data_IF_765572846796
#
_entry.id   IF_765572846796
#
_cell.length_a   1.000
_cell.length_b   1.000
_cell.length_c   1.000
_cell.angle_alpha   90.00
_cell.angle_beta   90.00
_cell.angle_gamma   90.00
#
_symmetry.space_group_name_H-M   'P 1'
#
loop_
_entity.id
_entity.type
_entity.pdbx_description
1 polymer ?
#
# COMPACT_ATOMS: atom_id res chain seq x y z
N UNK A 1 -67.63 -41.37 -47.84
CA UNK A 1 -68.33 -41.70 -46.67
C UNK A 1 -67.29 -42.34 -45.63
N UNK A 2 -66.15 -41.40 -45.05
CA UNK A 2 -66.91 -40.26 -44.21
C UNK A 2 -67.63 -41.46 -42.77
N UNK A 3 -66.31 -42.25 -42.17
CA UNK A 3 -67.09 -42.25 -40.53
C UNK A 3 -65.94 -41.32 -39.69
N UNK A 4 -67.13 -40.23 -39.40
CA UNK A 4 -66.95 -39.41 -38.68
C UNK A 4 -66.79 -39.71 -36.48
N UNK A 5 -65.35 -40.05 -36.00
CA UNK A 5 -65.80 -39.99 -34.73
C UNK A 5 -66.12 -39.06 -34.30
N UNK A 6 -67.32 -38.74 -33.47
CA UNK A 6 -67.66 -37.53 -32.35
C UNK A 6 -66.31 -38.10 -31.89
N UNK A 7 -65.26 -36.56 -30.85
CA UNK A 7 -64.92 -36.59 -30.09
C UNK A 7 -66.40 -36.25 -29.02
N UNK A 8 -66.13 -37.15 -27.37
CA UNK A 8 -66.69 -36.73 -26.51
C UNK A 8 -66.93 -35.46 -26.15
N UNK A 9 -68.10 -34.98 -25.69
CA UNK A 9 -68.29 -33.70 -25.11
C UNK A 9 -67.80 -33.44 -24.06
N UNK A 10 -67.31 -34.41 -23.55
CA UNK A 10 -66.48 -34.54 -21.98
C UNK A 10 -65.14 -34.23 -21.88
N UNK A 11 -64.79 -34.31 -23.00
CA UNK A 11 -62.87 -33.73 -23.65
C UNK A 11 -62.75 -32.50 -23.97
N UNK A 12 -64.02 -32.02 -24.49
CA UNK A 12 -64.09 -30.42 -24.91
C UNK A 12 -64.43 -29.75 -23.36
N UNK A 13 -65.07 -30.23 -22.72
CA UNK A 13 -65.04 -29.85 -21.15
C UNK A 13 -63.88 -29.58 -20.55
N UNK A 14 -63.25 -31.15 -20.52
CA UNK A 14 -61.87 -30.86 -19.49
C UNK A 14 -60.73 -29.46 -20.35
N UNK A 15 -60.65 -29.35 -21.37
CA UNK A 15 -60.00 -28.34 -22.07
C UNK A 15 -60.02 -27.00 -21.65
N UNK A 16 -61.40 -26.75 -21.28
CA UNK A 16 -62.31 -25.64 -21.44
C UNK A 16 -61.63 -24.92 -19.72
N UNK A 17 -61.64 -26.09 -19.11
CA UNK A 17 -61.36 -25.93 -17.10
C UNK A 17 -59.68 -25.78 -16.51
N UNK A 18 -58.82 -25.86 -17.86
CA UNK A 18 -57.88 -25.68 -17.06
C UNK A 18 -56.91 -24.48 -17.76
N UNK A 19 -56.55 -23.92 -16.50
CA UNK A 19 -56.04 -22.79 -16.98
C UNK A 19 -54.65 -22.93 -17.94
N UNK A 20 -54.58 -22.37 -19.07
CA UNK A 20 -53.28 -22.51 -19.87
C UNK A 20 -51.61 -22.31 -19.49
N UNK A 21 -50.76 -23.43 -19.38
CA UNK A 21 -49.63 -23.38 -18.80
C UNK A 21 -49.05 -22.17 -18.78
N UNK A 22 -48.91 -21.06 -19.82
CA UNK A 22 -48.39 -20.04 -20.04
C UNK A 22 -48.92 -19.12 -19.42
N UNK A 23 -50.42 -18.96 -18.31
CA UNK A 23 -50.97 -18.11 -17.87
C UNK A 23 -50.29 -18.54 -16.02
N UNK A 24 -50.10 -19.44 -15.93
CA UNK A 24 -49.69 -20.14 -14.55
C UNK A 24 -48.09 -19.97 -14.61
N UNK A 25 -47.41 -19.43 -15.49
CA UNK A 25 -46.11 -19.25 -15.89
C UNK A 25 -45.78 -17.89 -15.39
N UNK A 26 -46.57 -16.86 -16.19
CA UNK A 26 -46.46 -15.83 -16.19
C UNK A 26 -46.82 -15.11 -14.46
N UNK A 27 -48.54 -15.81 -13.87
CA UNK A 27 -48.91 -15.11 -12.64
C UNK A 27 -47.51 -15.22 -11.90
N UNK A 28 -46.65 -16.86 -11.81
CA UNK A 28 -45.73 -17.11 -10.82
C UNK A 28 -44.17 -16.16 -10.53
N UNK A 29 -44.22 -15.42 -12.46
CA UNK A 29 -42.74 -14.58 -12.25
C UNK A 29 -43.74 -13.09 -11.91
N UNK A 30 -44.85 -13.01 -12.29
CA UNK A 30 -45.42 -11.64 -11.21
C UNK A 30 -45.32 -11.51 -9.72
N UNK A 31 -45.84 -12.64 -9.35
CA UNK A 31 -45.49 -12.89 -7.83
C UNK A 31 -44.22 -12.89 -7.27
N UNK A 32 -43.11 -13.48 -8.02
CA UNK A 32 -42.05 -13.32 -7.61
C UNK A 32 -41.39 -11.95 -7.41
N UNK A 33 -41.80 -11.05 -8.53
CA UNK A 33 -41.21 -9.65 -8.83
C UNK A 33 -41.92 -8.78 -7.70
N UNK A 34 -43.25 -9.25 -7.60
CA UNK A 34 -44.04 -8.43 -6.39
C UNK A 34 -43.30 -8.89 -5.07
N UNK A 35 -43.21 -10.06 -4.40
CA UNK A 35 -42.40 -10.23 -3.22
C UNK A 35 -40.68 -9.67 -3.50
N UNK A 36 -40.05 -9.49 -4.42
CA UNK A 36 -39.03 -8.83 -4.62
C UNK A 36 -38.85 -7.25 -4.61
N UNK A 37 -39.82 -6.44 -4.60
CA UNK A 37 -40.76 -5.37 -4.76
C UNK A 37 -40.44 -5.05 -3.08
N UNK A 38 -42.01 -6.06 -2.21
CA UNK A 38 -41.92 -5.85 -1.06
C UNK A 38 -40.80 -5.94 -0.25
N UNK A 39 -40.08 -7.05 -0.10
CA UNK A 39 -38.49 -7.05 0.22
C UNK A 39 -38.02 -6.01 0.16
N UNK A 40 -37.84 -4.63 -1.15
CA UNK A 40 -36.94 -3.89 -1.68
C UNK A 40 -37.56 -2.87 -0.69
N UNK A 41 -39.17 -2.50 -0.59
CA UNK A 41 -39.72 -1.65 0.21
C UNK A 41 -39.58 -1.78 1.52
N UNK A 42 -39.64 -3.05 2.11
CA UNK A 42 -38.93 -3.09 3.74
C UNK A 42 -37.56 -2.97 3.68
N UNK A 43 -36.93 -2.99 3.37
CA UNK A 43 -35.30 -2.46 3.44
C UNK A 43 -35.28 -0.76 3.28
N UNK A 44 -36.09 -0.25 2.30
CA UNK A 44 -36.55 1.22 2.34
C UNK A 44 -36.80 1.96 3.54
N UNK A 45 -37.66 1.37 4.06
CA UNK A 45 -38.38 1.41 5.01
C UNK A 45 -37.40 1.69 6.42
N UNK A 46 -36.66 0.15 6.56
CA UNK A 46 -35.81 0.34 7.53
C UNK A 46 -34.50 1.21 7.49
N UNK A 47 -33.82 1.92 6.04
CA UNK A 47 -32.88 2.76 6.22
C UNK A 47 -33.54 4.22 6.64
N UNK A 48 -35.00 4.37 6.19
CA UNK A 48 -35.76 5.20 6.80
C UNK A 48 -35.73 5.85 7.95
N UNK A 49 -36.31 4.46 8.74
CA UNK A 49 -36.48 4.09 10.32
C UNK A 49 -34.93 4.89 11.04
N UNK A 50 -33.58 4.47 10.16
CA UNK A 50 -32.56 4.64 10.65
C UNK A 50 -31.90 6.11 10.98
N UNK A 51 -32.71 6.37 9.51
CA UNK A 51 -32.35 7.99 9.36
C UNK A 51 -32.90 8.97 10.04
N UNK A 52 -34.09 8.92 10.42
CA UNK A 52 -35.30 9.48 11.46
C UNK A 52 -34.59 9.42 12.64
N UNK A 53 -34.13 8.37 13.35
CA UNK A 53 -33.63 8.15 14.61
C UNK A 53 -32.23 8.39 14.62
N UNK A 54 -31.66 8.65 13.67
CA UNK A 54 -30.21 9.91 13.47
C UNK A 54 -30.41 11.21 13.48
N UNK A 55 -31.77 11.37 12.99
CA UNK A 55 -32.12 13.01 12.63
C UNK A 55 -32.25 13.52 14.32
N UNK A 56 -33.39 12.63 14.90
CA UNK A 56 -34.02 12.51 16.40
C UNK A 56 -33.01 13.09 17.45
N UNK A 57 -31.63 11.69 17.65
CA UNK A 57 -30.74 12.09 18.38
C UNK A 57 -29.78 13.26 18.02
N UNK A 58 -29.57 13.65 17.15
CA UNK A 58 -28.80 14.70 16.20
C UNK A 58 -29.46 16.14 16.71
N UNK A 59 -31.02 16.19 16.63
CA UNK A 59 -31.79 17.52 17.37
C UNK A 59 -31.50 17.81 18.86
N UNK A 60 -31.58 16.17 19.55
CA UNK A 60 -31.28 16.10 21.40
C UNK A 60 -29.77 16.48 21.25
N UNK A 61 -29.04 16.38 20.44
CA UNK A 61 -27.37 16.62 20.54
C UNK A 61 -27.41 17.83 20.67
N UNK A 62 -28.28 18.85 19.92
CA UNK A 62 -28.58 20.01 19.65
C UNK A 62 -29.20 20.75 21.19
N UNK A 63 -30.24 20.37 21.42
CA UNK A 63 -30.62 21.11 22.92
C UNK A 63 -29.36 20.70 23.85
N UNK A 64 -29.08 19.46 24.07
CA UNK A 64 -28.19 19.05 25.50
C UNK A 64 -26.68 20.13 25.24
N UNK A 65 -26.18 20.92 24.04
CA UNK A 65 -25.35 21.32 23.98
C UNK A 65 -25.68 22.71 24.87
N UNK A 66 -26.75 23.25 25.39
CA UNK A 66 -26.57 24.25 26.16
C UNK A 66 -26.60 24.36 27.65
N UNK A 67 -26.42 23.07 28.12
CA UNK A 67 -26.51 22.39 29.41
C UNK A 67 -25.54 21.56 29.94
N UNK A 68 -24.31 22.44 30.73
CA UNK A 68 -23.41 21.06 31.52
C UNK A 68 -22.74 20.55 30.87
N UNK A 69 -21.08 20.67 30.90
CA UNK A 69 -19.79 19.83 30.73
C UNK A 69 -19.54 19.22 32.28
N UNK A 70 -19.44 17.89 32.37
CA UNK A 70 -18.86 17.21 33.35
C UNK A 70 -16.98 16.92 32.88
N UNK A 71 -16.09 17.20 33.53
CA UNK A 71 -14.93 16.16 33.77
C UNK A 71 -14.49 15.13 34.50
N UNK A 72 -14.45 14.51 33.96
CA UNK A 72 -13.95 13.19 34.97
C UNK A 72 -12.41 12.55 34.26
N UNK A 73 -11.59 12.38 35.49
CA UNK A 73 -9.90 12.26 35.74
C UNK A 73 -9.57 11.15 34.97
N UNK A 74 -8.81 10.32 34.91
CA UNK A 74 -7.62 9.44 34.57
C UNK A 74 -7.39 8.66 35.65
N UNK A 75 -8.23 7.48 36.24
CA UNK A 75 -8.08 6.53 37.00
C UNK A 75 -7.24 5.68 36.55
N UNK A 76 -5.92 4.91 37.62
CA UNK A 76 -4.49 4.44 36.88
C UNK A 76 -4.97 2.64 36.93
N UNK A 77 -4.46 1.77 36.73
CA UNK A 77 -4.11 0.53 36.93
C UNK A 77 -2.36 0.27 35.79
N UNK A 78 -1.62 -0.41 36.91
CA UNK A 78 -0.21 -0.81 36.49
C UNK A 78 -0.57 -1.85 35.36
N UNK A 79 0.77 -2.19 34.67
CA UNK A 79 1.59 -1.27 33.92
C UNK A 79 1.44 -1.61 32.66
N UNK A 80 1.16 -0.51 31.70
CA UNK A 80 1.43 -0.22 30.29
C UNK A 80 0.30 -0.60 29.61
N UNK A 81 -0.87 -0.36 29.92
CA UNK A 81 -2.12 -0.54 29.05
C UNK A 81 -2.67 0.88 29.33
N UNK A 82 -2.93 1.23 27.94
CA UNK A 82 -4.25 2.42 27.97
C UNK A 82 -5.44 2.51 27.43
N UNK A 83 -6.41 2.53 28.09
CA UNK A 83 -7.35 2.96 27.51
C UNK A 83 -8.01 3.78 26.95
N UNK A 84 -8.46 4.29 25.44
CA UNK A 84 -8.85 5.52 25.65
C UNK A 84 -10.37 5.49 24.55
N UNK A 85 -11.05 6.16 24.53
CA UNK A 85 -12.51 6.47 23.81
C UNK A 85 -12.44 6.96 22.34
N UNK A 86 -13.40 6.08 21.20
CA UNK A 86 -13.11 6.17 20.42
C UNK A 86 -14.28 5.63 19.56
N UNK A 87 -14.56 6.51 18.21
CA UNK A 87 -15.77 6.84 17.82
C UNK A 87 -15.48 5.40 17.21
N UNK A 88 -16.89 5.07 16.13
CA UNK A 88 -17.36 3.63 15.94
C UNK A 88 -16.82 3.41 14.69
N UNK A 89 -15.79 4.41 13.99
CA UNK A 89 -15.96 3.92 12.61
C UNK A 89 -14.47 3.23 11.85
N UNK A 90 -14.10 2.26 13.18
CA UNK A 90 -12.70 2.07 12.32
C UNK A 90 -12.68 -0.05 13.23
N UNK A 91 -13.92 -0.31 13.41
CA UNK A 91 -13.74 -1.73 14.36
C UNK A 91 -13.68 -2.99 12.86
N UNK A 92 -12.44 -3.29 12.71
CA UNK A 92 -12.23 -4.42 11.84
C UNK A 92 -13.55 -5.86 12.37
N UNK A 93 -13.08 -6.05 13.10
CA UNK A 93 -14.49 -7.08 13.66
C UNK A 93 -14.88 -6.78 15.05
N UNK A 94 -16.12 -7.25 14.95
CA UNK A 94 -17.09 -7.17 17.00
C UNK A 94 -18.15 -8.14 16.54
N UNK A 95 -18.14 -8.79 17.70
CA UNK A 95 -19.26 -9.87 18.22
C UNK A 95 -20.05 -8.93 19.33
N UNK A 96 -21.46 -9.15 19.19
CA UNK A 96 -22.39 -9.05 20.21
C UNK A 96 -22.74 -10.32 20.81
N UNK A 97 -23.10 -9.94 21.99
CA UNK A 97 -22.79 -11.33 23.16
C UNK A 97 -23.96 -10.67 23.79
N UNK A 98 -25.22 -11.80 23.55
CA UNK A 98 -26.60 -11.69 24.65
C UNK A 98 -26.67 -12.26 25.73
N UNK A 99 -27.14 -12.28 26.17
CA UNK A 99 -27.35 -13.13 28.06
C UNK A 99 -25.63 -13.53 28.33
N UNK A 100 -25.10 -12.79 28.53
CA UNK A 100 -23.81 -12.59 28.75
C UNK A 100 -23.62 -13.31 30.41
N UNK A 101 -24.59 -13.26 31.06
CA UNK A 101 -23.93 -13.78 32.59
C UNK A 101 -24.55 -15.45 32.24
N UNK A 102 -25.50 -16.16 31.62
CA UNK A 102 -25.24 -17.27 30.90
C UNK A 102 -23.68 -18.23 30.67
N UNK A 103 -23.20 -17.44 29.63
CA UNK A 103 -21.64 -17.06 29.40
C UNK A 103 -20.59 -17.67 30.07
N UNK A 104 -21.14 -16.49 30.98
CA UNK A 104 -20.17 -16.53 32.65
C UNK A 104 -20.62 -18.05 33.69
N UNK A 105 -22.05 -18.07 33.50
CA UNK A 105 -22.48 -19.39 34.82
C UNK A 105 -21.90 -20.76 33.31
N UNK A 106 -21.70 -20.90 32.49
CA UNK A 106 -21.72 -21.90 31.41
C UNK A 106 -19.93 -22.60 32.19
N UNK A 107 -19.95 -24.20 31.34
CA UNK A 107 -18.68 -24.66 32.06
C UNK A 107 -17.72 -24.40 30.86
N UNK A 108 -17.78 -23.68 29.73
CA UNK A 108 -16.73 -23.11 29.01
C UNK A 108 -15.28 -22.00 29.25
N UNK A 109 -14.29 -22.66 29.28
CA UNK A 109 -13.50 -21.61 29.88
C UNK A 109 -13.27 -20.95 28.67
N UNK A 110 -13.61 -20.71 27.63
CA UNK A 110 -13.89 -19.50 26.69
C UNK A 110 -14.79 -19.70 25.50
N UNK A 111 -15.37 -18.57 24.99
CA UNK A 111 -15.94 -18.45 23.44
C UNK A 111 -14.41 -17.73 22.56
N UNK A 112 -15.13 -18.68 21.27
CA UNK A 112 -14.57 -18.85 20.44
C UNK A 112 -15.46 -17.65 18.97
N UNK A 113 -14.58 -16.91 18.34
CA UNK A 113 -15.60 -16.17 17.37
C UNK A 113 -15.73 -17.05 15.69
N UNK A 114 -16.39 -16.56 15.14
CA UNK A 114 -16.29 -16.95 14.04
C UNK A 114 -14.60 -16.22 13.70
N UNK A 115 -14.39 -16.94 12.11
CA UNK A 115 -13.61 -16.62 11.50
C UNK A 115 -13.89 -15.43 10.57
N UNK A 116 -12.45 -14.33 10.56
CA UNK A 116 -12.77 -13.13 10.06
C UNK A 116 -11.99 -13.12 8.88
N UNK A 117 -11.81 -12.57 7.90
CA UNK A 117 -10.85 -11.69 6.97
C UNK A 117 -9.85 -10.64 7.34
N UNK A 118 -9.14 -10.55 7.47
CA UNK A 118 -8.31 -9.47 7.56
C UNK A 118 -6.85 -9.39 6.79
N UNK A 119 -6.12 -8.22 5.77
CA UNK A 119 -4.68 -9.08 5.46
C UNK A 119 -4.38 -9.68 4.98
N UNK A 120 -5.18 -10.65 3.92
CA UNK A 120 -5.10 -11.91 3.67
C UNK A 120 -5.15 -12.72 4.69
N UNK A 121 -5.39 -13.16 5.56
CA UNK A 121 -5.61 -13.83 6.94
C UNK A 121 -6.54 -13.85 7.58
N UNK A 122 -6.54 -15.06 8.13
CA UNK A 122 -8.44 -15.32 8.71
C UNK A 122 -7.77 -15.30 10.34
N UNK A 123 -8.72 -14.39 10.89
CA UNK A 123 -8.24 -14.31 12.31
C UNK A 123 -9.72 -14.92 13.24
N UNK A 124 -9.66 -15.06 14.46
CA UNK A 124 -10.48 -15.26 15.48
C UNK A 124 -10.56 -14.52 16.27
N UNK A 125 -11.57 -14.03 17.42
CA UNK A 125 -11.39 -13.80 18.99
C UNK A 125 -11.55 -14.93 19.54
N UNK A 126 -10.71 -15.21 20.91
CA UNK A 126 -11.11 -16.19 22.31
C UNK A 126 -11.28 -15.00 23.23
N UNK A 127 -12.54 -15.28 23.72
CA UNK A 127 -13.06 -13.95 24.82
C UNK A 127 -13.10 -15.33 26.07
N UNK A 128 -12.17 -14.91 27.39
CA UNK A 128 -12.68 -15.60 28.42
C UNK A 128 -13.60 -14.67 29.42
N UNK A 129 -14.70 -15.38 29.35
CA UNK A 129 -15.59 -14.42 30.45
C UNK A 129 -15.50 -14.33 31.62
N UNK A 130 -14.65 -15.06 32.14
CA UNK A 130 -14.43 -15.09 33.78
C UNK A 130 -12.69 -15.00 33.72
N UNK A 131 -12.21 -14.48 32.97
CA UNK A 131 -10.80 -14.63 32.95
C UNK A 131 -10.10 -15.99 32.21
N UNK A 132 -8.56 -15.46 31.67
CA UNK A 132 -7.69 -16.74 31.22
C UNK A 132 -6.93 -16.97 32.39
N UNK A 133 -7.36 -17.95 33.56
CA UNK A 133 -5.99 -18.30 35.13
C UNK A 133 -5.19 -18.64 34.44
N UNK A 134 -4.63 -19.08 34.00
CA UNK A 134 -3.19 -20.17 33.09
C UNK A 134 -2.72 -18.89 32.52
N UNK A 135 -2.81 -17.73 32.46
CA UNK A 135 -2.50 -16.60 32.14
C UNK A 135 -2.69 -15.18 33.26
N UNK A 136 -2.92 -15.43 34.21
CA UNK A 136 -3.17 -14.43 35.70
C UNK A 136 -4.09 -13.38 35.08
N UNK A 137 -5.08 -13.96 34.31
CA UNK A 137 -6.25 -13.15 34.30
C UNK A 137 -7.76 -13.13 35.25
N UNK A 138 -7.21 -13.66 36.36
CA UNK A 138 -8.41 -13.80 37.47
C UNK A 138 -9.44 -12.33 37.63
N UNK A 139 -10.26 -12.48 38.05
CA UNK A 139 -11.43 -11.51 38.27
C UNK A 139 -11.26 -10.27 36.93
N UNK A 140 -10.67 -10.70 36.35
CA UNK A 140 -10.69 -10.02 35.02
C UNK A 140 -11.61 -10.81 33.08
N UNK A 141 -12.50 -9.98 32.66
CA UNK A 141 -12.48 -10.39 31.07
C UNK A 141 -11.16 -10.46 30.58
N UNK A 142 -10.81 -11.27 29.93
CA UNK A 142 -9.08 -11.38 28.82
C UNK A 142 -9.86 -11.85 27.58
N UNK A 143 -9.21 -11.27 26.32
CA UNK A 143 -9.68 -11.46 25.35
C UNK A 143 -8.13 -11.66 24.18
N UNK A 144 -7.90 -12.55 23.52
CA UNK A 144 -6.76 -12.76 22.36
C UNK A 144 -7.59 -12.83 21.42
N UNK A 145 -6.30 -11.95 20.01
CA UNK A 145 -7.13 -12.34 19.01
C UNK A 145 -5.66 -13.44 18.18
N UNK A 146 -6.27 -14.54 17.08
CA UNK A 146 -5.11 -15.68 16.89
C UNK A 146 -5.92 -15.81 15.68
N UNK A 147 -4.24 -15.99 14.79
CA UNK A 147 -4.70 -16.49 13.04
C UNK A 147 -4.52 -17.78 13.09
N UNK A 148 -5.94 -17.89 12.44
CA UNK A 148 -6.23 -19.08 12.07
C UNK A 148 -5.76 -19.83 11.10
N UNK A 149 -6.30 -21.39 10.72
CA UNK A 149 -5.60 -21.91 9.35
C UNK A 149 -4.36 -21.94 8.83
N UNK A 150 -3.58 -21.86 9.85
CA UNK A 150 -2.18 -21.34 10.14
C UNK A 150 -1.43 -22.71 8.91
N UNK A 151 -2.05 -23.67 9.15
CA UNK A 151 -1.15 -24.99 8.26
C UNK A 151 -1.43 -24.58 6.65
N UNK A 152 -2.49 -23.65 6.28
CA UNK A 152 -2.03 -23.28 4.62
C UNK A 152 -1.04 -22.52 4.27
N UNK A 153 -0.63 -21.32 5.30
CA UNK A 153 0.28 -20.53 5.08
C UNK A 153 1.55 -21.00 4.71
N UNK A 154 2.32 -20.39 4.01
CA UNK A 154 3.67 -20.57 3.91
C UNK A 154 4.65 -21.06 4.72
N UNK A 155 5.92 -22.03 4.93
CA UNK A 155 6.96 -22.06 5.36
C UNK A 155 7.20 -20.84 5.62
N UNK A 156 7.73 -20.15 7.21
CA UNK A 156 8.41 -19.43 7.48
C UNK A 156 7.55 -17.71 7.61
N UNK A 157 5.77 -18.28 7.44
CA UNK A 157 5.37 -16.80 7.36
C UNK A 157 5.56 -15.63 8.80
N UNK A 158 5.05 -14.61 9.00
CA UNK A 158 5.18 -13.79 9.94
C UNK A 158 4.42 -12.72 9.45
N UNK A 159 3.79 -12.45 10.74
CA UNK A 159 2.59 -10.95 9.74
C UNK A 159 3.08 -10.13 11.48
N UNK A 160 2.95 -8.92 11.35
CA UNK A 160 3.50 -7.47 11.96
C UNK A 160 1.93 -6.88 12.78
N UNK A 161 1.45 -6.75 13.49
CA UNK A 161 0.21 -5.99 13.69
C UNK A 161 -0.12 -5.69 14.82
N UNK A 162 -0.85 -4.00 14.75
CA UNK A 162 -0.63 -3.43 15.76
C UNK A 162 -2.36 -3.11 15.96
N UNK A 163 -3.18 -3.74 17.46
CA UNK A 163 -4.23 -4.48 17.62
C UNK A 163 -4.76 -3.27 18.74
N UNK A 164 -6.15 -3.25 18.54
CA UNK A 164 -6.62 -2.66 19.32
C UNK A 164 -8.06 -3.48 20.38
N UNK A 165 -7.62 -3.67 21.67
CA UNK A 165 -8.75 -4.63 22.19
C UNK A 165 -9.84 -3.87 22.13
N UNK A 166 -11.68 -3.70 21.71
CA UNK A 166 -12.21 -3.50 22.15
C UNK A 166 -13.75 -3.53 22.87
N UNK A 167 -13.91 -2.87 23.93
CA UNK A 167 -15.26 -2.81 24.42
C UNK A 167 -16.04 -1.80 24.14
N UNK A 168 -17.33 -2.19 24.17
CA UNK A 168 -18.00 -1.12 23.41
C UNK A 168 -19.05 -0.46 24.86
N UNK A 169 -18.94 0.94 25.06
CA UNK A 169 -19.62 1.65 26.06
C UNK A 169 -20.93 2.26 25.53
N UNK A 170 -22.30 1.39 26.04
CA UNK A 170 -23.46 1.72 25.48
C UNK A 170 -24.03 3.24 25.86
N UNK A 171 -23.59 3.45 26.80
CA UNK A 171 -23.84 4.92 27.58
C UNK A 171 -23.18 6.33 26.82
N UNK A 172 -21.87 5.96 26.80
CA UNK A 172 -21.35 6.65 25.48
C UNK A 172 -21.62 6.66 23.69
N UNK A 173 -21.85 5.88 23.65
CA UNK A 173 -21.79 5.21 21.93
C UNK A 173 -20.71 5.62 21.76
N UNK A 174 -19.90 4.64 21.91
CA UNK A 174 -18.22 4.95 21.79
C UNK A 174 -17.80 3.32 22.42
N UNK A 175 -16.53 3.41 21.84
CA UNK A 175 -15.34 1.69 22.12
C UNK A 175 -14.37 2.74 23.40
N UNK A 176 -14.56 1.89 24.33
CA UNK A 176 -13.07 1.77 24.97
C UNK A 176 -12.21 0.58 24.61
N UNK A 177 -10.84 1.31 24.25
CA UNK A 177 -10.38 1.15 23.47
C UNK A 177 -9.18 0.37 24.14
N UNK A 178 -8.45 -0.98 24.04
CA UNK A 178 -7.39 -1.25 25.06
C UNK A 178 -6.33 -1.48 23.60
N UNK A 179 -5.07 -1.17 24.58
CA UNK A 179 -3.73 -1.33 24.21
C UNK A 179 -2.33 -1.05 24.79
N UNK A 180 -1.41 -2.39 24.28
CA UNK A 180 -0.64 -2.51 25.55
C UNK A 180 -0.17 -0.87 24.67
N UNK A 181 1.15 -0.20 26.21
CA UNK A 181 1.37 1.26 26.52
C UNK A 181 2.16 1.30 25.74
N UNK A 182 2.92 0.37 24.42
CA UNK A 182 3.80 0.52 23.60
C UNK A 182 3.39 0.69 22.35
N UNK A 183 2.20 0.88 22.45
CA UNK A 183 1.95 0.55 20.57
C UNK A 183 2.02 -0.76 20.13
N UNK A 184 2.85 -2.07 20.97
CA UNK A 184 3.83 -2.71 20.71
C UNK A 184 3.11 -3.79 19.41
N UNK A 185 4.19 -4.03 18.33
CA UNK A 185 3.68 -4.12 16.91
C UNK A 185 3.64 -5.93 17.73
N UNK A 186 2.87 -6.44 17.63
CA UNK A 186 2.66 -8.19 17.59
C UNK A 186 3.15 -8.96 16.32
N UNK A 187 4.09 -9.83 16.73
CA UNK A 187 4.84 -10.29 15.42
C UNK A 187 4.46 -11.79 15.63
N UNK A 188 3.19 -12.59 14.39
CA UNK A 188 2.68 -14.05 14.84
C UNK A 188 3.28 -14.39 13.98
N UNK A 189 3.67 -15.79 14.14
CA UNK A 189 4.28 -16.55 13.17
C UNK A 189 4.11 -18.33 13.64
N UNK A 190 4.54 -19.30 13.13
CA UNK A 190 4.47 -20.49 13.68
C UNK A 190 4.37 -21.02 14.68
N UNK A 191 5.37 -20.26 16.13
CA UNK A 191 5.11 -20.70 17.21
C UNK A 191 4.60 -19.70 17.89
N UNK A 192 4.39 -18.86 17.61
CA UNK A 192 3.24 -17.73 18.34
C UNK A 192 2.12 -17.07 17.29
N UNK A 193 0.83 -17.61 17.52
CA UNK A 193 -0.19 -17.64 16.53
C UNK A 193 -1.37 -16.80 17.27
N UNK A 194 -1.22 -16.08 18.74
CA UNK A 194 -2.06 -15.75 19.54
C UNK A 194 -1.55 -14.38 20.26
N UNK A 195 -1.94 -13.60 20.41
CA UNK A 195 -1.76 -12.43 21.25
C UNK A 195 -3.27 -11.58 21.59
N UNK A 196 -2.61 -11.11 23.23
CA UNK A 196 -3.64 -10.55 24.20
C UNK A 196 -3.47 -10.19 25.62
N UNK A 197 -4.85 -9.90 25.87
CA UNK A 197 -4.70 -8.90 27.07
C UNK A 197 -5.32 -10.82 27.84
N UNK A 198 -5.08 -10.71 29.03
CA UNK A 198 -5.30 -11.45 30.06
C UNK A 198 -6.17 -10.48 31.28
N UNK A 199 -5.62 -9.23 31.33
CA UNK A 199 -6.47 -8.63 31.96
C UNK A 199 -7.27 -7.34 31.39
N UNK A 200 -7.87 -7.01 30.56
CA UNK A 200 -8.94 -6.72 29.96
C UNK A 200 -9.12 -5.34 30.09
N UNK A 201 -10.60 -5.94 31.44
CA UNK A 201 -11.32 -5.13 32.08
C UNK A 201 -11.85 -6.04 33.40
N UNK A 202 -11.79 -5.19 34.11
CA UNK A 202 -11.84 -5.93 35.27
C UNK A 202 -13.43 -6.47 35.66
N UNK A 203 -14.24 -7.32 36.23
CA UNK A 203 -15.50 -7.91 35.78
C UNK A 203 -16.28 -7.31 36.97
N UNK A 204 -15.75 -6.50 37.72
CA UNK A 204 -16.38 -5.71 39.00
C UNK A 204 -17.04 -4.33 37.86
N UNK A 205 -15.89 -4.18 37.47
CA UNK A 205 -16.49 -2.63 36.45
C UNK A 205 -16.91 -2.93 35.16
N UNK A 206 -17.26 -4.24 34.43
CA UNK A 206 -17.66 -4.50 33.36
C UNK A 206 -19.17 -4.73 33.40
N UNK A 207 -19.20 -5.66 34.81
CA UNK A 207 -20.70 -6.10 35.18
C UNK A 207 -21.82 -4.61 35.78
N UNK A 208 -21.01 -3.79 36.32
CA UNK A 208 -21.46 -2.27 36.93
C UNK A 208 -22.50 -1.92 35.34
N UNK A 209 -23.39 -1.81 35.88
CA UNK A 209 -24.35 -1.23 34.57
C UNK A 209 -23.97 0.25 34.59
N UNK A 210 -23.68 0.92 35.34
CA UNK A 210 -23.36 2.75 35.19
C UNK A 210 -22.19 2.55 34.72
N UNK A 211 -21.48 1.98 34.38
CA UNK A 211 -20.19 2.30 33.34
C UNK A 211 -20.47 1.89 31.47
N UNK A 212 -21.66 1.14 31.32
CA UNK A 212 -22.36 1.28 30.21
C UNK A 212 -21.55 0.08 29.47
N UNK A 213 -20.79 -0.61 30.31
CA UNK A 213 -20.28 -2.16 29.39
C UNK A 213 -20.99 -3.50 29.07
N UNK A 214 -22.07 -3.50 30.14
CA UNK A 214 -22.94 -4.59 29.84
C UNK A 214 -24.40 -4.10 30.38
N UNK A 215 -25.22 -3.65 29.26
CA UNK A 215 -26.31 -3.38 29.66
C UNK A 215 -27.42 -4.60 29.26
N UNK A 216 -28.72 -4.14 30.02
CA UNK A 216 -29.92 -5.65 29.51
C UNK A 216 -28.70 -7.15 29.33
N UNK A 217 -27.85 -7.54 29.96
CA UNK A 217 -27.38 -8.76 29.90
C UNK A 217 -26.63 -8.93 28.73
N UNK A 218 -26.25 -7.93 27.99
CA UNK A 218 -25.56 -7.80 26.05
C UNK A 218 -24.47 -6.97 26.46
N UNK A 219 -23.43 -7.07 25.20
CA UNK A 219 -22.33 -6.66 25.29
C UNK A 219 -21.98 -7.01 24.15
N UNK A 220 -20.98 -5.79 23.43
CA UNK A 220 -20.46 -5.50 22.23
C UNK A 220 -18.91 -5.59 22.45
N UNK A 221 -18.36 -6.51 21.66
CA UNK A 221 -16.68 -6.81 21.81
C UNK A 221 -16.38 -6.44 20.89
N UNK A 222 -14.96 -5.98 20.25
CA UNK A 222 -14.32 -6.33 19.00
C UNK A 222 -12.78 -5.39 18.83
N UNK A 223 -12.33 -5.89 18.15
CA UNK A 223 -11.01 -5.06 17.40
C UNK A 223 -10.50 -4.14 16.43
N UNK A 224 -9.68 -3.72 16.80
CA UNK A 224 -9.38 -3.02 15.30
C UNK A 224 -7.58 -3.23 15.41
N UNK A 225 -7.45 -3.56 14.07
CA UNK A 225 -6.26 -4.24 13.55
C UNK A 225 -5.62 -3.15 12.74
N UNK A 226 -4.07 -3.39 12.90
CA UNK A 226 -3.39 -2.33 11.91
C UNK A 226 -2.08 -3.13 11.38
N UNK A 227 -2.50 -3.42 9.86
CA UNK A 227 -0.71 -4.22 9.27
C UNK A 227 0.34 -3.19 9.27
N UNK A 228 1.24 -3.75 9.50
CA UNK A 228 3.21 -3.22 10.33
C UNK A 228 3.53 -4.03 9.20
N UNK A 229 3.41 -3.18 7.41
CA UNK A 229 4.39 -3.65 6.36
C UNK A 229 5.66 -3.33 6.82
N UNK A 230 6.91 -4.36 7.12
CA UNK A 230 8.22 -4.26 6.71
C UNK A 230 8.36 -3.07 5.62
N UNK A 231 8.30 -1.70 5.73
CA UNK A 231 8.41 -1.34 4.39
C UNK A 231 10.07 -0.18 4.72
N UNK A 232 11.07 -0.54 5.96
CA UNK A 232 12.15 -0.13 6.04
C UNK A 232 12.87 0.37 4.56
N UNK A 233 12.41 1.09 3.46
CA UNK A 233 12.99 1.83 2.22
C UNK A 233 14.55 2.34 2.99
N UNK A 234 15.34 1.98 2.49
CA UNK A 234 16.78 2.35 2.77
C UNK A 234 17.37 2.36 1.36
N UNK A 235 18.40 3.25 1.33
CA UNK A 235 19.37 3.53 0.03
C UNK A 235 20.58 3.36 0.59
N UNK A 236 21.49 3.07 -0.20
CA UNK A 236 23.11 2.43 -0.25
C UNK A 236 23.78 3.12 -1.28
N UNK A 237 25.05 3.72 -0.66
CA UNK A 237 25.41 5.03 -1.22
C UNK A 237 26.80 4.16 -1.33
N UNK A 238 27.01 3.91 -2.71
CA UNK A 238 28.58 3.20 -2.96
C UNK A 238 29.63 4.34 -3.68
N UNK A 239 30.40 4.45 -3.32
CA UNK A 239 31.55 5.18 -3.99
C UNK A 239 32.48 4.51 -4.74
N UNK A 240 32.84 4.70 -5.56
CA UNK A 240 34.04 3.74 -6.39
C UNK A 240 34.76 4.59 -6.17
N UNK A 241 35.80 3.74 -5.36
CA UNK A 241 37.52 4.32 -4.90
C UNK A 241 38.43 4.64 -5.61
N UNK A 242 38.54 4.08 -6.45
CA UNK A 242 39.79 4.02 -7.46
C UNK A 242 39.13 3.49 -9.00
N UNK A 243 38.90 4.31 -9.27
CA UNK A 243 38.23 4.19 -11.16
C UNK A 243 39.86 3.83 -12.11
N UNK A 244 39.88 2.57 -12.29
CA UNK A 244 40.96 2.35 -13.16
C UNK A 244 40.38 2.59 -14.58
N UNK A 245 41.64 3.14 -15.79
CA UNK A 245 40.81 3.55 -16.88
C UNK A 245 39.92 4.54 -17.27
N UNK A 246 40.16 5.41 -16.19
CA UNK A 246 38.52 6.40 -16.21
C UNK A 246 38.67 7.36 -17.45
N UNK A 247 39.71 7.26 -18.48
CA UNK A 247 39.56 8.18 -19.82
C UNK A 247 39.28 7.54 -21.05
N UNK A 248 38.71 8.12 -22.41
CA UNK A 248 38.66 7.35 -23.29
C UNK A 248 38.43 8.81 -24.33
N UNK A 249 39.79 8.27 -25.34
CA UNK A 249 39.96 9.39 -26.53
C UNK A 249 39.03 8.96 -27.99
N UNK A 250 38.85 9.73 -28.23
CA UNK A 250 37.63 9.52 -29.60
C UNK A 250 37.97 10.12 -30.67
N UNK A 251 38.55 9.77 -32.01
CA UNK A 251 38.99 10.49 -33.07
C UNK A 251 38.41 10.09 -33.95
N UNK A 252 37.45 11.63 -34.42
CA UNK A 252 36.66 11.74 -35.59
C UNK A 252 37.64 12.17 -36.87
N UNK A 253 37.85 11.65 -37.96
CA UNK A 253 38.32 12.01 -39.50
C UNK A 253 37.32 12.41 -39.84
N UNK A 254 37.46 13.26 -41.16
CA UNK A 254 36.36 13.59 -41.85
C UNK A 254 35.47 14.86 -40.77
N UNK A 255 35.72 15.56 -40.44
CA UNK A 255 34.50 15.91 -39.28
C UNK A 255 34.27 16.96 -40.02
N UNK A 256 34.25 17.59 -41.38
CA UNK A 256 33.74 19.08 -41.83
C UNK A 256 32.38 17.78 -42.70
N UNK A 257 32.55 16.46 -43.06
CA UNK A 257 31.76 16.01 -43.83
C UNK A 257 30.18 15.87 -42.65
N UNK A 258 30.38 15.35 -41.43
CA UNK A 258 29.81 15.41 -40.46
C UNK A 258 28.59 16.07 -39.58
N UNK A 259 28.31 17.39 -40.86
CA UNK A 259 27.92 18.32 -39.85
C UNK A 259 26.55 18.30 -39.47
N UNK A 260 25.99 17.42 -40.01
CA UNK A 260 24.54 17.04 -39.85
C UNK A 260 23.88 15.74 -39.39
N UNK A 261 24.77 15.41 -39.08
CA UNK A 261 24.87 13.93 -37.90
C UNK A 261 25.12 14.05 -36.49
N UNK A 262 24.61 13.41 -35.49
CA UNK A 262 24.54 13.13 -34.56
C UNK A 262 25.56 11.71 -34.42
N UNK A 263 27.03 12.05 -33.79
CA UNK A 263 27.72 11.04 -33.85
C UNK A 263 28.35 10.26 -32.27
N UNK A 264 28.42 9.05 -32.22
CA UNK A 264 28.61 8.82 -31.22
C UNK A 264 30.06 7.49 -31.22
N UNK A 265 30.70 7.70 -29.86
CA UNK A 265 31.60 6.86 -29.49
C UNK A 265 31.61 5.65 -29.38
N UNK A 266 32.78 4.83 -29.61
CA UNK A 266 32.34 3.52 -28.97
C UNK A 266 32.37 3.56 -27.74
N UNK A 267 31.97 2.04 -27.33
CA UNK A 267 31.66 2.08 -26.12
C UNK A 267 33.22 2.00 -24.97
N UNK A 268 32.64 2.46 -24.00
CA UNK A 268 33.96 2.20 -22.78
C UNK A 268 33.36 2.47 -21.62
N UNK A 269 34.41 1.85 -20.48
CA UNK A 269 33.78 0.95 -19.23
C UNK A 269 34.52 1.76 -18.02
N UNK A 270 33.71 2.33 -17.29
CA UNK A 270 34.67 3.29 -16.44
C UNK A 270 33.57 3.04 -14.85
N UNK A 271 34.14 2.59 -13.66
CA UNK A 271 33.46 2.24 -12.76
C UNK A 271 32.28 1.53 -12.28
N UNK A 272 31.60 1.17 -11.59
CA UNK A 272 30.57 0.18 -10.96
C UNK A 272 30.99 -1.13 -10.75
N UNK A 273 30.36 -2.05 -9.71
CA UNK A 273 30.42 -3.39 -9.67
C UNK A 273 30.95 -4.26 -10.33
N UNK A 274 32.12 -4.66 -10.49
CA UNK A 274 32.76 -5.13 -11.55
C UNK A 274 33.61 -3.92 -12.79
N UNK A 275 33.50 -3.03 -12.96
CA UNK A 275 33.29 -2.07 -14.21
C UNK A 275 32.64 -2.27 -14.89
N UNK A 276 31.72 -2.48 -15.30
CA UNK A 276 30.56 -2.95 -15.83
C UNK A 276 29.22 -1.36 -16.23
N UNK A 277 29.87 0.09 -15.66
CA UNK A 277 29.20 0.80 -16.24
C UNK A 277 29.48 1.35 -17.58
N UNK A 278 29.06 1.32 -18.87
CA UNK A 278 29.07 1.73 -20.07
C UNK A 278 28.92 2.94 -20.69
N UNK A 279 29.70 3.84 -20.68
CA UNK A 279 29.32 5.26 -21.70
C UNK A 279 29.58 5.63 -22.90
N UNK A 280 29.05 6.12 -23.27
CA UNK A 280 29.23 6.74 -24.65
C UNK A 280 29.41 8.12 -24.69
N UNK A 281 30.54 8.97 -25.82
CA UNK A 281 30.42 10.62 -25.94
C UNK A 281 29.37 10.56 -27.40
N UNK A 282 28.54 11.82 -27.00
CA UNK A 282 27.82 11.94 -27.95
C UNK A 282 28.34 13.69 -28.33
N UNK A 283 28.82 13.37 -30.07
CA UNK A 283 28.86 14.72 -30.24
C UNK A 283 28.02 15.00 -31.55
N UNK A 284 27.27 16.23 -31.46
CA UNK A 284 26.57 17.45 -32.14
C UNK A 284 27.24 18.06 -33.09
N UNK A 285 27.87 17.79 -34.25
CA UNK A 285 28.58 19.10 -35.48
C UNK A 285 28.22 19.81 -35.35
N UNK A 286 27.11 19.72 -35.53
CA UNK A 286 26.31 21.08 -35.76
C UNK A 286 25.71 21.74 -34.97
N UNK A 287 26.11 21.12 -33.46
CA UNK A 287 24.92 21.42 -32.00
C UNK A 287 23.81 21.63 -32.17
N UNK A 288 23.47 21.39 -30.57
CA UNK A 288 22.10 20.47 -30.67
C UNK A 288 21.28 21.69 -29.48
N UNK A 289 20.13 21.23 -29.62
CA UNK A 289 19.13 22.66 -29.51
C UNK A 289 19.25 23.88 -29.33
N UNK A 290 19.33 24.68 -28.82
CA UNK A 290 19.70 26.34 -29.17
C UNK A 290 20.67 26.60 -29.68
N UNK A 291 21.66 25.67 -29.62
CA UNK A 291 23.38 26.04 -29.93
C UNK A 291 23.49 25.87 -31.19
N UNK A 292 22.12 25.13 -32.20
CA UNK A 292 22.66 24.76 -33.84
C UNK A 292 23.28 25.90 -34.59
N UNK A 293 23.54 25.03 -35.25
CA UNK A 293 24.65 26.43 -36.35
C UNK A 293 25.86 27.05 -35.35
N UNK A 294 26.01 27.21 -34.68
CA UNK A 294 26.96 28.07 -33.95
C UNK A 294 28.00 27.50 -33.11
N UNK A 295 27.48 26.89 -32.20
CA UNK A 295 28.04 25.95 -31.28
C UNK A 295 28.66 24.33 -31.94
N UNK A 296 29.47 23.51 -31.76
CA UNK A 296 29.23 22.13 -31.60
C UNK A 296 28.47 21.66 -29.98
N UNK A 297 27.83 20.90 -29.79
CA UNK A 297 27.97 20.07 -28.32
C UNK A 297 28.32 18.63 -28.39
N UNK A 298 28.49 18.79 -26.86
CA UNK A 298 29.38 17.37 -26.37
C UNK A 298 28.67 16.76 -25.24
N UNK A 299 28.32 15.18 -24.66
CA UNK A 299 27.66 15.18 -23.68
C UNK A 299 28.42 13.49 -23.48
N UNK A 300 28.05 13.52 -22.21
CA UNK A 300 28.47 12.42 -21.89
C UNK A 300 27.45 11.50 -21.77
N UNK A 301 27.07 10.48 -21.47
CA UNK A 301 25.91 9.30 -22.24
C UNK A 301 26.16 8.23 -21.21
N UNK A 302 25.25 7.68 -20.50
CA UNK A 302 25.19 6.48 -19.41
C UNK A 302 24.32 5.65 -20.10
N UNK A 303 24.99 4.53 -20.70
CA UNK A 303 23.92 3.17 -21.92
C UNK A 303 23.75 2.15 -20.31
N UNK A 304 24.24 2.28 -19.55
CA UNK A 304 24.24 0.96 -18.48
C UNK A 304 22.52 0.64 -17.81
N UNK A 305 21.68 0.57 -18.68
CA UNK A 305 20.25 0.74 -17.93
C UNK A 305 19.77 -0.56 -17.40
N UNK A 306 20.32 -1.81 -17.83
CA UNK A 306 20.64 -3.29 -17.49
C UNK A 306 20.89 -2.91 -16.00
N UNK A 307 22.25 -2.78 -16.03
CA UNK A 307 23.26 -2.95 -14.99
C UNK A 307 22.80 -2.15 -13.85
N UNK A 308 22.23 -0.95 -13.78
CA UNK A 308 21.75 -0.42 -12.68
C UNK A 308 20.34 -0.91 -11.92
N UNK A 309 20.82 -0.97 -10.76
CA UNK A 309 19.06 -1.80 -10.33
C UNK A 309 17.79 -0.94 -10.54
N UNK A 310 16.66 -1.49 -10.31
CA UNK A 310 15.66 -0.54 -10.35
C UNK A 310 15.19 0.32 -9.34
N UNK A 311 14.85 1.90 -9.76
CA UNK A 311 14.96 2.64 -8.81
C UNK A 311 16.60 3.34 -8.72
N UNK A 312 17.08 3.10 -9.04
CA UNK A 312 18.66 3.15 -8.89
C UNK A 312 19.22 4.51 -9.88
N UNK A 313 20.10 5.07 -9.13
CA UNK A 313 21.13 6.39 -10.08
C UNK A 313 22.37 6.19 -9.46
N UNK A 314 22.86 6.56 -11.03
CA UNK A 314 24.33 6.72 -11.06
C UNK A 314 24.75 8.49 -11.02
N UNK A 315 25.68 8.76 -10.05
CA UNK A 315 26.39 10.22 -10.17
C UNK A 315 27.61 9.95 -10.73
N UNK A 316 27.67 10.96 -11.64
CA UNK A 316 29.30 11.43 -12.20
C UNK A 316 29.83 12.45 -12.15
N UNK A 317 30.95 12.63 -11.68
CA UNK A 317 31.79 14.09 -11.69
C UNK A 317 32.71 13.06 -13.11
N UNK A 318 32.68 14.61 -13.74
CA UNK A 318 33.61 14.02 -15.25
C UNK A 318 33.96 15.42 -15.92
N UNK A 319 35.05 14.53 -17.13
CA UNK A 319 35.38 16.34 -17.78
C UNK A 319 35.72 16.03 -19.62
N UNK A 320 34.89 16.59 -20.25
CA UNK A 320 34.94 16.40 -21.45
C UNK A 320 36.14 17.55 -21.86
N UNK A 321 36.30 16.91 -23.04
CA UNK A 321 37.88 18.06 -23.92
C UNK A 321 37.55 17.77 -25.55
N UNK A 322 38.28 18.78 -25.85
CA UNK A 322 38.74 18.29 -27.06
C UNK A 322 40.00 19.15 -26.75
N UNK A 323 40.83 17.91 -27.98
CA UNK A 323 42.33 17.96 -28.03
C UNK A 323 42.85 18.84 -28.60
N UNK A 324 44.31 19.92 -28.26
CA UNK A 324 45.11 20.40 -29.06
C UNK A 324 45.96 19.68 -29.86
N UNK A 325 45.89 19.59 -31.16
CA UNK A 325 47.11 18.88 -31.34
C UNK A 325 47.90 19.23 -32.07
N UNK A 326 48.03 20.67 -31.60
CA UNK A 326 49.88 21.41 -31.18
C UNK A 326 50.32 21.50 -29.63
N UNK A 327 49.52 20.17 -29.15
CA UNK A 327 50.31 20.26 -27.74
C UNK A 327 50.23 21.44 -26.55
N UNK A 328 49.40 22.30 -27.17
CA UNK A 328 48.77 23.76 -26.83
C UNK A 328 47.63 23.02 -25.20
N UNK A 329 47.12 23.68 -24.91
CA UNK A 329 45.84 23.73 -24.46
C UNK A 329 44.86 22.85 -24.39
N UNK A 330 44.16 22.02 -23.74
CA UNK A 330 42.74 21.56 -24.24
C UNK A 330 42.02 22.36 -24.00
N UNK A 331 40.37 22.16 -25.02
CA UNK A 331 39.68 22.79 -24.70
C UNK A 331 39.02 21.87 -23.82
N UNK A 332 38.49 22.53 -22.02
CA UNK A 332 37.89 21.16 -21.55
C UNK A 332 36.70 21.71 -20.82
N UNK A 333 35.35 21.41 -20.56
CA UNK A 333 34.33 21.50 -19.26
C UNK A 333 34.10 20.39 -18.32
N UNK A 334 33.72 20.71 -17.34
CA UNK A 334 33.92 19.61 -16.29
C UNK A 334 32.07 19.91 -16.25
N UNK A 335 31.56 18.30 -15.87
CA UNK A 335 30.01 18.06 -15.52
C UNK A 335 30.10 17.24 -14.13
N UNK A 336 28.79 17.61 -13.91
CA UNK A 336 28.45 17.04 -12.29
C UNK A 336 27.25 16.05 -12.54
N UNK A 337 26.63 15.13 -12.75
CA UNK A 337 25.13 14.73 -13.21
C UNK A 337 24.75 13.40 -12.55
N UNK A 338 23.66 13.61 -12.36
CA UNK A 338 22.68 11.94 -11.63
C UNK A 338 22.27 11.79 -12.93
N UNK A 339 22.92 10.47 -13.52
CA UNK A 339 22.16 9.69 -14.87
C UNK A 339 21.19 8.51 -13.95
N UNK A 340 19.99 8.18 -14.60
CA UNK A 340 18.55 7.46 -14.37
C UNK A 340 19.44 6.33 -15.27
N UNK A 341 18.19 5.38 -14.77
CA UNK A 341 17.95 3.99 -15.34
C UNK A 341 17.26 4.10 -16.73
N UNK A 342 17.45 4.96 -17.50
CA UNK A 342 16.86 5.09 -18.79
C UNK A 342 17.64 4.60 -19.78
N UNK A 343 17.36 3.71 -21.36
CA UNK A 343 17.72 3.24 -22.17
C UNK A 343 19.25 4.11 -22.90
N UNK A 344 19.18 5.63 -22.06
CA UNK A 344 20.23 6.51 -22.64
C UNK A 344 19.88 7.62 -21.58
N UNK A 345 20.54 7.54 -20.95
CA UNK A 345 20.69 8.99 -19.80
C UNK A 345 21.79 9.95 -20.19
N UNK A 346 21.32 11.44 -20.52
CA UNK A 346 22.62 12.27 -20.99
C UNK A 346 22.77 13.05 -19.71
N UNK A 347 24.23 13.70 -19.92
CA UNK A 347 24.80 14.49 -18.84
C UNK A 347 24.40 15.53 -18.14
N UNK A 348 25.05 16.48 -17.62
CA UNK A 348 24.69 17.57 -17.67
C UNK A 348 24.88 19.12 -19.13
N UNK A 349 23.87 19.47 -19.76
CA UNK A 349 23.54 20.61 -20.69
C UNK A 349 25.42 20.95 -20.98
N UNK A 350 26.17 20.71 -21.89
CA UNK A 350 26.89 21.04 -22.68
C UNK A 350 26.58 21.18 -23.71
N UNK A 351 25.41 21.91 -24.51
CA UNK A 351 25.08 22.65 -25.91
C UNK A 351 25.45 23.43 -26.52
N UNK A 352 26.41 24.42 -25.84
CA UNK A 352 26.90 25.13 -26.35
C UNK A 352 28.52 25.09 -25.71
N UNK A 353 29.28 23.45 -26.15
CA UNK A 353 30.75 23.39 -26.10
C UNK A 353 31.28 24.33 -26.22
N UNK A 354 31.70 24.36 -27.55
CA UNK A 354 32.64 25.50 -28.55
C UNK A 354 32.36 25.97 -29.46
N UNK A 355 32.26 27.23 -29.94
CA UNK A 355 32.24 28.22 -31.06
C UNK A 355 33.01 27.48 -32.32
N UNK A 356 32.48 27.17 -33.53
CA UNK A 356 33.10 26.94 -34.51
C UNK A 356 34.15 27.52 -35.25
N UNK A 357 34.24 28.77 -34.80
CA UNK A 357 35.69 30.18 -35.24
C UNK A 357 36.90 29.09 -34.69
N UNK A 358 36.43 29.18 -33.16
CA UNK A 358 37.86 28.72 -31.96
C UNK A 358 37.76 26.99 -32.22
N UNK A 359 36.95 26.74 -32.66
CA UNK A 359 37.61 24.96 -32.80
C UNK A 359 38.39 24.82 -33.98
N UNK A 360 38.26 25.24 -34.90
CA UNK A 360 38.60 25.82 -36.87
C UNK A 360 40.06 26.22 -36.81
N UNK A 361 39.97 27.37 -35.67
CA UNK A 361 41.61 27.61 -36.13
C UNK A 361 42.86 26.61 -34.84
N UNK A 362 42.37 26.35 -33.82
CA UNK A 362 42.96 25.57 -32.93
C UNK A 362 42.88 24.13 -32.68
N UNK A 363 41.93 23.51 -32.96
CA UNK A 363 41.67 22.09 -32.86
C UNK A 363 41.38 21.64 -33.65
N UNK A 364 41.09 21.49 -34.88
CA UNK A 364 40.71 21.00 -36.08
C UNK A 364 41.90 20.87 -36.69
N UNK A 365 42.80 19.36 -37.03
CA UNK A 365 43.61 19.36 -37.92
C UNK A 365 43.76 18.03 -38.82
N UNK A 366 44.52 18.69 -39.59
CA UNK A 366 44.01 17.60 -40.91
C UNK A 366 42.47 16.99 -41.33
N UNK A 367 41.09 17.69 -40.99
CA UNK A 367 40.10 17.14 -40.58
C UNK A 367 39.50 16.20 -39.73
N UNK A 368 40.23 16.52 -38.52
CA UNK A 368 40.61 15.30 -37.73
C UNK A 368 40.05 16.03 -36.41
N UNK A 369 38.98 15.65 -35.71
CA UNK A 369 39.12 16.08 -34.56
C UNK A 369 38.88 15.28 -33.17
N UNK A 370 39.81 15.35 -31.89
CA UNK A 370 40.14 14.36 -31.50
C UNK A 370 39.11 14.97 -29.91
N UNK A 371 38.24 13.87 -29.17
CA UNK A 371 37.70 14.33 -27.99
C UNK A 371 37.84 13.79 -26.87
N UNK A 372 37.83 13.68 -25.48
CA UNK A 372 38.12 13.01 -24.67
C UNK A 372 37.11 13.14 -23.59
N UNK A 373 36.82 11.78 -23.00
CA UNK A 373 35.73 12.00 -21.32
C UNK A 373 36.52 11.36 -20.72
N UNK A 374 36.99 12.31 -19.45
CA UNK A 374 37.54 11.91 -18.38
C UNK A 374 36.31 11.68 -17.12
N UNK A 375 36.32 10.65 -16.64
CA UNK A 375 35.55 10.36 -15.65
C UNK A 375 36.16 10.11 -14.11
N UNK A 376 35.58 11.39 -13.13
CA UNK A 376 36.74 11.79 -12.05
C UNK A 376 36.22 11.12 -10.72
N UNK A 377 34.86 10.91 -10.53
CA UNK A 377 34.38 10.17 -9.66
C UNK A 377 32.70 9.19 -9.90
N UNK A 378 32.43 8.18 -9.89
CA UNK A 378 31.29 7.58 -10.03
C UNK A 378 31.09 7.05 -8.40
N UNK A 379 29.21 7.70 -8.44
CA UNK A 379 28.52 7.01 -7.14
C UNK A 379 27.61 6.38 -7.37
N UNK A 380 26.98 4.88 -7.15
CA UNK A 380 25.68 4.08 -6.80
C UNK A 380 24.64 4.84 -5.83
N UNK A 381 23.45 5.14 -5.80
CA UNK A 381 22.70 5.15 -5.13
C UNK A 381 21.42 3.88 -5.64
N UNK A 382 21.37 2.98 -4.79
CA UNK A 382 20.44 1.77 -5.05
C UNK A 382 19.59 1.73 -3.99
N UNK A 383 18.04 1.43 -4.00
CA UNK A 383 17.07 1.15 -3.20
C UNK A 383 17.68 -0.15 -2.42
N UNK A 384 17.66 -0.26 -0.92
CA UNK A 384 17.77 -1.42 -0.02
C UNK A 384 15.98 -1.67 0.44
N UNK A 385 15.68 -2.77 -0.60
CA UNK A 385 14.32 -3.87 -0.75
C UNK A 385 14.32 -4.62 0.42
#
# INVERSE_FOLDING_TARGET
>A
MEGGMERSSAEQIKEMVECPPSVDSRLNEVNSRVQDLNLSIGTIGNNIEMLLRGTEKLTRRLEEKDGNKPQISSSTTQAGVVGMLQDVSSVQYKMEIENFSVLQRSKLEKYESNLFDAYDHKWRLSLYPNGNTKRGGEGYLSLYLEIAETETLPVGWEVHINMKMLVYDHNQDKYLAFQDAIGSIKRFHRLKTEWGLAKLIRLDTFNDASNGFLIEDSCVIGVELFLVLDTAKGESISLVKDLKQNTHTWRIDGFSETRDEKLWSEEFVVGGPGGDYIWFICLYPNGAHNAKGKFISLYLYLGAYSKVPEGGKVYAEYKLRIKNPKGKQHYVKEGRYWFTCQKYSEGEKSEAFIDYPSLKSDFLFNDSLIVEAEIMTVCLIKGLN
#
